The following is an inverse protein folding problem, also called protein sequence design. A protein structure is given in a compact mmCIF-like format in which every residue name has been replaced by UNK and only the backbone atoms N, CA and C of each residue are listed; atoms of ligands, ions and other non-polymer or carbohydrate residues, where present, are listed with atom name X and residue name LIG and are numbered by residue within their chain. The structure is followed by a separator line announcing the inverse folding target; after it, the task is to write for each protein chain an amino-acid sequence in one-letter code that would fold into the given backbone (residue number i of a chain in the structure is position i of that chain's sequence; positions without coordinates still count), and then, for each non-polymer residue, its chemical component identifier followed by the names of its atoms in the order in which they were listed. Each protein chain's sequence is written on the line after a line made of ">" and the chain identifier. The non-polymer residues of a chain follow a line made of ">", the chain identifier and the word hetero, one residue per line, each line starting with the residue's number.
data_IF_219414413083
#
_entry.id   IF_219414413083
#
_cell.length_a   1.000
_cell.length_b   1.000
_cell.length_c   1.000
_cell.angle_alpha   90.00
_cell.angle_beta   90.00
_cell.angle_gamma   90.00
#
_symmetry.space_group_name_H-M   'P 1'
#
loop_
_entity.id
_entity.type
_entity.pdbx_description
1 polymer ?
#
# COMPACT_ATOMS: atom_id res chain seq x y z
N UNK A 1 6.43 42.50 -19.88
CA UNK A 1 6.18 40.84 -19.15
C UNK A 1 5.36 40.76 -18.00
N UNK A 2 3.90 39.78 -18.48
CA UNK A 2 3.34 40.05 -17.36
C UNK A 2 3.86 38.32 -16.63
N UNK A 3 3.38 38.57 -15.13
CA UNK A 3 4.24 37.86 -14.25
C UNK A 3 2.98 36.82 -14.23
N UNK A 4 2.68 35.72 -15.19
CA UNK A 4 1.65 34.64 -14.78
C UNK A 4 1.94 33.83 -13.48
N UNK A 5 1.77 34.36 -12.40
CA UNK A 5 1.51 34.15 -11.01
C UNK A 5 0.79 32.81 -11.45
N UNK A 6 2.00 31.58 -11.39
CA UNK A 6 1.53 30.16 -11.61
C UNK A 6 0.92 29.56 -10.01
N UNK A 7 0.01 30.30 -9.50
CA UNK A 7 -1.00 30.01 -8.63
C UNK A 7 -1.98 28.86 -9.73
N UNK A 8 -2.13 27.56 -9.22
CA UNK A 8 -3.03 27.11 -9.77
C UNK A 8 -4.08 26.19 -8.64
N UNK A 9 -4.88 25.51 -8.47
CA UNK A 9 -5.73 24.75 -7.56
C UNK A 9 -4.93 23.03 -7.56
N UNK A 10 -4.78 22.67 -5.96
CA UNK A 10 -4.02 21.61 -6.01
C UNK A 10 -4.77 20.41 -6.52
N UNK A 11 -6.37 20.74 -7.06
CA UNK A 11 -7.39 19.72 -7.57
C UNK A 11 -6.91 19.64 -9.44
N UNK A 12 -6.66 20.57 -9.86
CA UNK A 12 -6.05 20.92 -11.03
C UNK A 12 -5.23 20.25 -11.42
N UNK A 13 -3.97 19.92 -10.62
CA UNK A 13 -2.44 19.29 -10.33
C UNK A 13 -2.72 17.69 -9.62
N UNK A 14 -3.91 17.68 -9.50
CA UNK A 14 -3.72 16.05 -8.77
C UNK A 14 -3.82 15.44 -9.84
N UNK A 15 -3.22 13.75 -9.93
CA UNK A 15 -3.59 13.41 -10.76
C UNK A 15 -4.84 12.50 -10.93
N UNK A 16 -5.34 12.33 -9.82
CA UNK A 16 -6.37 11.47 -9.59
C UNK A 16 -7.75 12.19 -10.19
N UNK A 17 -8.43 11.67 -10.94
CA UNK A 17 -9.70 11.85 -11.33
C UNK A 17 -10.69 12.11 -10.99
N UNK A 18 -11.39 11.27 -9.90
CA UNK A 18 -12.59 10.45 -9.34
C UNK A 18 -12.17 9.39 -8.61
N UNK A 19 -12.75 8.83 -7.64
CA UNK A 19 -12.88 7.72 -6.98
C UNK A 19 -14.57 7.18 -7.22
N UNK A 20 -14.84 6.29 -7.59
CA UNK A 20 -16.31 5.67 -8.24
C UNK A 20 -16.34 3.92 -7.75
N UNK A 21 -17.28 3.83 -7.05
CA UNK A 21 -17.56 2.26 -6.82
C UNK A 21 -16.39 1.95 -6.27
N UNK A 22 -15.82 2.36 -5.29
CA UNK A 22 -14.66 2.06 -4.31
C UNK A 22 -13.21 1.54 -5.41
N UNK A 23 -13.00 2.49 -6.44
CA UNK A 23 -12.42 2.21 -7.79
C UNK A 23 -11.48 3.77 -7.38
N UNK A 24 -10.29 3.66 -8.08
CA UNK A 24 -9.46 5.01 -8.21
C UNK A 24 -9.30 5.08 -9.80
N UNK A 25 -9.58 6.60 -10.31
CA UNK A 25 -9.85 6.41 -11.56
C UNK A 25 -8.78 8.05 -11.67
N UNK A 26 -7.33 7.64 -12.64
CA UNK A 26 -6.32 8.42 -12.93
C UNK A 26 -7.02 9.56 -13.79
N UNK A 27 -6.57 10.89 -13.79
CA UNK A 27 -6.60 11.48 -14.77
C UNK A 27 -6.10 10.64 -16.52
N UNK A 28 -5.61 10.11 -16.42
CA UNK A 28 -4.64 9.34 -17.61
C UNK A 28 -5.62 8.16 -17.85
N UNK A 29 -6.61 7.77 -17.23
CA UNK A 29 -8.03 6.94 -17.38
C UNK A 29 -7.16 5.81 -17.20
N UNK A 30 -6.80 5.15 -15.98
CA UNK A 30 -6.39 3.91 -15.24
C UNK A 30 -7.22 3.81 -14.25
N UNK A 31 -7.37 2.45 -14.06
CA UNK A 31 -8.23 2.09 -12.85
C UNK A 31 -7.18 1.42 -12.15
N UNK A 32 -7.62 1.84 -11.05
CA UNK A 32 -7.14 1.05 -9.48
C UNK A 32 -7.98 0.98 -8.30
N UNK A 33 -7.85 -0.44 -8.34
CA UNK A 33 -8.49 -1.81 -7.00
C UNK A 33 -7.80 -1.61 -5.98
N UNK A 34 -7.77 -1.16 -4.54
CA UNK A 34 -7.10 -1.25 -3.75
C UNK A 34 -7.69 -2.04 -2.84
N UNK A 35 -6.59 -2.80 -1.48
CA UNK A 35 -7.02 -3.76 -0.70
C UNK A 35 -6.49 -3.08 0.25
N UNK A 36 -6.90 -3.91 1.41
CA UNK A 36 -6.01 -3.96 2.59
C UNK A 36 -5.29 -5.17 2.78
N UNK A 37 -4.19 -5.81 3.00
CA UNK A 37 -3.75 -6.82 2.92
C UNK A 37 -3.52 -6.93 4.46
N UNK A 38 -3.84 -8.45 5.01
CA UNK A 38 -3.89 -9.33 6.49
C UNK A 38 -2.40 -9.95 6.05
N UNK A 39 -1.67 -9.53 6.59
CA UNK A 39 -0.47 -10.91 6.35
C UNK A 39 -0.48 -11.70 7.71
N UNK A 40 -0.07 -13.18 7.75
CA UNK A 40 0.41 -13.68 9.26
C UNK A 40 1.80 -13.42 9.33
N UNK A 41 1.43 -13.83 11.14
CA UNK A 41 2.40 -12.79 12.33
C UNK A 41 3.77 -13.51 11.77
N UNK A 42 4.34 -12.49 12.12
CA UNK A 42 5.67 -13.17 12.47
C UNK A 42 6.49 -14.11 13.33
N UNK A 43 6.98 -15.18 12.69
CA UNK A 43 7.38 -16.45 13.03
C UNK A 43 6.19 -17.35 13.35
N UNK A 44 5.29 -17.17 12.73
CA UNK A 44 3.52 -18.02 12.78
C UNK A 44 3.51 -19.05 11.85
N UNK A 45 4.81 -19.04 10.67
CA UNK A 45 4.93 -19.86 9.29
C UNK A 45 5.58 -20.54 8.86
N UNK A 46 5.54 -21.52 8.52
CA UNK A 46 6.36 -22.81 8.25
C UNK A 46 7.15 -22.30 6.90
N UNK A 47 8.20 -22.66 6.59
CA UNK A 47 8.87 -22.86 4.78
C UNK A 47 7.65 -23.33 4.17
N UNK A 48 7.40 -24.12 4.46
CA UNK A 48 6.41 -25.19 3.43
C UNK A 48 5.04 -24.11 2.75
N UNK A 49 4.74 -23.29 4.22
CA UNK A 49 3.72 -22.50 3.89
C UNK A 49 4.46 -21.38 3.33
N UNK A 50 5.34 -20.78 3.56
CA UNK A 50 6.04 -19.65 2.59
C UNK A 50 6.04 -19.87 1.21
N UNK A 51 6.73 -21.25 0.72
CA UNK A 51 6.65 -21.52 -0.89
C UNK A 51 4.59 -21.49 -0.88
N UNK A 52 4.18 -22.16 -0.25
CA UNK A 52 2.44 -22.18 -0.65
C UNK A 52 1.94 -20.82 -0.59
N UNK A 53 2.51 -19.74 0.48
CA UNK A 53 2.16 -18.32 0.41
C UNK A 53 2.66 -17.32 -1.57
N UNK A 54 4.05 -18.14 -1.60
CA UNK A 54 4.43 -17.55 -3.08
C UNK A 54 3.63 -18.36 -4.19
N UNK A 55 3.31 -19.23 -4.13
CA UNK A 55 2.50 -20.02 -5.12
C UNK A 55 1.35 -19.38 -5.45
N UNK A 56 0.61 -19.00 -4.54
CA UNK A 56 -0.70 -18.12 -4.10
C UNK A 56 -0.93 -17.01 -4.93
N UNK A 57 0.49 -16.13 -4.96
CA UNK A 57 0.64 -14.97 -5.03
C UNK A 57 1.01 -15.22 -6.88
N UNK A 58 2.00 -15.98 -7.31
CA UNK A 58 1.91 -16.55 -8.36
C UNK A 58 0.79 -16.95 -9.32
N UNK A 59 -0.02 -17.56 -8.99
CA UNK A 59 -1.12 -17.70 -9.43
C UNK A 59 -2.39 -16.51 -9.42
N UNK A 60 -2.49 -15.82 -8.48
CA UNK A 60 -3.22 -14.64 -8.65
C UNK A 60 -2.81 -13.68 -9.93
N UNK A 61 -1.10 -13.35 -9.61
CA UNK A 61 -0.94 -12.31 -10.18
C UNK A 61 -1.32 -12.91 -12.07
N UNK A 62 -1.39 -13.99 -12.26
CA UNK A 62 -1.29 -14.90 -13.77
C UNK A 62 -2.50 -14.56 -14.01
N UNK A 63 -3.59 -14.36 -13.18
CA UNK A 63 -4.94 -13.73 -13.69
C UNK A 63 -5.22 -12.79 -14.40
N UNK A 64 -4.40 -11.65 -14.02
CA UNK A 64 -4.50 -10.53 -14.37
C UNK A 64 -4.03 -10.19 -15.35
N UNK A 65 -4.95 -9.57 -16.40
CA UNK A 65 -4.70 -9.14 -17.98
C UNK A 65 -3.44 -8.08 -17.80
N UNK A 66 -3.50 -8.31 -19.07
CA UNK A 66 -1.97 -7.53 -20.02
C UNK A 66 -2.01 -6.30 -19.74
N UNK A 67 -0.93 -5.50 -19.53
CA UNK A 67 -0.82 -4.16 -18.74
C UNK A 67 -1.76 -3.77 -17.32
N UNK A 68 -1.08 -4.66 -16.45
CA UNK A 68 -1.85 -4.26 -14.86
C UNK A 68 -0.55 -3.97 -14.21
N UNK A 69 -0.41 -3.14 -13.32
CA UNK A 69 0.88 -3.36 -12.03
C UNK A 69 0.35 -3.52 -11.10
N UNK A 70 1.03 -4.35 -10.13
CA UNK A 70 0.78 -4.96 -8.98
C UNK A 70 1.51 -3.68 -7.66
N UNK A 71 1.25 -3.50 -6.95
CA UNK A 71 1.79 -2.41 -6.34
C UNK A 71 1.17 -2.59 -4.75
N UNK A 72 2.20 -3.38 -3.93
CA UNK A 72 2.14 -4.03 -2.85
C UNK A 72 2.87 -2.80 -1.67
N UNK A 73 2.51 -2.23 -0.75
CA UNK A 73 3.06 -1.01 -0.07
C UNK A 73 3.05 -1.10 1.24
N UNK A 74 3.83 -1.07 2.03
CA UNK A 74 3.86 -1.44 3.40
C UNK A 74 4.12 0.23 4.28
N UNK A 75 3.22 0.55 5.00
CA UNK A 75 3.74 1.27 6.20
C UNK A 75 3.85 1.06 7.20
N UNK A 76 5.01 1.25 8.13
CA UNK A 76 5.82 1.23 9.23
C UNK A 76 5.97 2.34 9.72
N UNK A 77 4.74 2.67 11.53
CA UNK A 77 4.79 4.16 11.76
C UNK A 77 5.24 3.69 13.30
N UNK A 78 5.48 4.33 13.57
CA UNK A 78 6.31 4.79 14.96
C UNK A 78 4.93 4.96 16.10
N UNK A 79 4.03 3.83 16.43
CA UNK A 79 3.28 4.23 17.41
C UNK A 79 3.91 3.80 18.70
N UNK A 80 3.04 4.20 19.88
CA UNK A 80 3.27 4.04 20.93
C UNK A 80 1.73 3.24 21.83
N UNK A 81 1.93 2.00 22.32
CA UNK A 81 1.03 0.72 23.24
C UNK A 81 -0.21 1.18 23.82
N UNK A 82 -1.60 1.42 24.01
CA UNK A 82 -2.36 1.79 24.61
C UNK A 82 -3.02 0.61 24.90
N UNK A 83 -2.86 0.69 26.32
CA UNK A 83 -3.04 -0.22 26.96
C UNK A 83 -5.04 -0.36 27.32
N UNK A 84 -5.68 -1.88 27.10
CA UNK A 84 -6.59 -1.72 27.42
C UNK A 84 -7.42 -1.81 28.74
N UNK A 85 -7.31 -2.10 29.79
CA UNK A 85 -7.73 -1.82 31.53
C UNK A 85 -9.14 -1.62 31.86
N UNK A 86 -9.89 -1.47 30.67
CA UNK A 86 -11.05 -1.13 31.02
C UNK A 86 -11.99 -2.50 30.85
N UNK A 87 -11.94 -3.73 30.33
CA UNK A 87 -12.37 -4.90 30.04
C UNK A 87 -12.49 -5.76 31.44
N UNK A 88 -13.65 -5.75 31.47
CA UNK A 88 -14.70 -6.67 32.82
C UNK A 88 -14.29 -7.98 32.32
N UNK A 89 -13.36 -8.42 33.71
CA UNK A 89 -13.22 -10.07 33.74
C UNK A 89 -11.70 -9.91 33.16
N UNK A 90 -11.12 -9.15 32.91
CA UNK A 90 -9.65 -9.10 32.77
C UNK A 90 -8.37 -10.24 34.01
N UNK A 91 -7.82 -10.85 33.51
CA UNK A 91 -7.01 -12.21 34.66
C UNK A 91 -5.90 -11.19 34.94
N UNK A 92 -5.24 -12.26 36.01
CA UNK A 92 -3.91 -11.03 36.68
C UNK A 92 -2.87 -11.25 35.41
N UNK A 93 -3.02 -11.99 34.88
CA UNK A 93 -1.74 -12.23 33.83
C UNK A 93 -1.84 -11.32 32.67
N UNK A 94 -3.20 -10.90 32.33
CA UNK A 94 -3.66 -9.84 30.91
C UNK A 94 -3.71 -8.61 31.41
N UNK A 95 -3.63 -8.35 32.99
CA UNK A 95 -3.67 -7.13 33.18
C UNK A 95 -2.25 -6.83 33.27
N UNK A 96 -1.21 -7.84 33.85
CA UNK A 96 0.36 -7.32 33.96
C UNK A 96 0.61 -7.74 32.38
N UNK A 97 0.32 -7.60 31.78
CA UNK A 97 0.97 -7.85 30.03
C UNK A 97 0.44 -6.02 29.87
N UNK A 98 -0.91 -5.54 29.77
CA UNK A 98 -1.28 -4.56 29.25
C UNK A 98 -0.18 -3.30 30.06
N UNK A 99 -0.23 -3.88 31.43
CA UNK A 99 1.28 -3.16 32.06
C UNK A 99 2.24 -2.78 31.65
N UNK A 100 2.98 -4.07 31.31
CA UNK A 100 4.32 -4.26 31.06
C UNK A 100 4.48 -3.55 29.69
N UNK A 101 3.10 -3.64 29.05
CA UNK A 101 3.41 -2.99 27.65
C UNK A 101 3.21 -1.36 26.81
N UNK A 102 2.63 -0.82 28.39
CA UNK A 102 1.99 0.27 28.54
C UNK A 102 3.14 1.31 28.02
N UNK A 103 2.82 2.26 26.91
CA UNK A 103 3.70 3.42 26.06
C UNK A 103 4.74 3.21 25.92
N UNK A 104 5.04 1.32 25.65
CA UNK A 104 6.13 0.85 24.55
C UNK A 104 6.29 1.42 23.25
N UNK A 105 7.40 2.23 22.64
CA UNK A 105 6.89 2.41 21.14
C UNK A 105 7.05 0.93 20.63
N UNK A 106 6.30 0.99 19.41
CA UNK A 106 6.28 -0.73 18.72
C UNK A 106 6.37 0.10 16.95
N UNK A 107 6.42 -0.24 15.72
CA UNK A 107 6.42 -0.26 14.55
C UNK A 107 4.93 -0.66 13.91
N UNK A 108 3.62 0.13 13.91
CA UNK A 108 3.11 -0.33 13.60
C UNK A 108 2.99 -0.58 11.82
N UNK A 109 2.97 -2.05 11.79
CA UNK A 109 2.63 -2.32 9.98
C UNK A 109 1.35 -2.43 9.33
N UNK A 110 1.02 -1.83 8.37
CA UNK A 110 -0.34 -1.84 7.62
C UNK A 110 0.29 -1.85 6.32
N UNK A 111 -0.60 -3.23 5.50
CA UNK A 111 -0.03 -3.27 3.90
C UNK A 111 -1.48 -2.99 3.20
N UNK A 112 -1.17 -2.08 2.39
CA UNK A 112 -2.07 -2.00 1.01
C UNK A 112 -1.63 -2.66 -0.38
N UNK A 113 -2.55 -3.12 -0.63
CA UNK A 113 -2.40 -4.21 -2.63
C UNK A 113 -3.22 -2.93 -3.38
N UNK A 114 -2.44 -2.58 -4.51
CA UNK A 114 -3.06 -1.47 -5.63
C UNK A 114 -2.82 -2.58 -7.21
N UNK A 115 -4.05 -2.67 -7.68
CA UNK A 115 -4.16 -3.49 -8.65
C UNK A 115 -4.34 -2.01 -9.67
N UNK A 116 -3.61 -1.88 -10.64
CA UNK A 116 -4.14 -1.02 -11.72
C UNK A 116 -3.80 -1.40 -12.55
N UNK A 117 -5.23 -1.04 -13.82
CA UNK A 117 -5.26 -1.34 -15.21
C UNK A 117 -4.74 -0.40 -15.85
N UNK A 118 -3.30 -0.36 -16.68
CA UNK A 118 -2.99 0.81 -17.33
C UNK A 118 -3.09 0.49 -19.38
N UNK A 119 -3.02 1.42 -19.69
CA UNK A 119 -2.14 1.11 -21.19
C UNK A 119 -0.57 0.99 -21.30
N UNK A 120 -0.59 0.57 -22.99
CA UNK A 120 0.39 -0.38 -23.34
C UNK A 120 1.35 0.74 -23.21
N UNK A 121 1.23 2.04 -23.77
CA UNK A 121 1.64 3.33 -23.88
C UNK A 121 2.16 4.36 -22.54
N UNK A 122 1.37 4.07 -21.72
CA UNK A 122 1.86 4.39 -20.45
C UNK A 122 3.06 3.78 -19.55
N UNK A 123 2.82 2.60 -19.86
CA UNK A 123 3.67 1.05 -19.15
C UNK A 123 5.40 1.17 -20.13
N UNK A 124 5.39 2.27 -21.10
CA UNK A 124 6.40 3.23 -21.98
C UNK A 124 7.14 4.56 -21.35
N UNK A 125 6.28 4.73 -20.43
CA UNK A 125 6.69 6.45 -20.34
C UNK A 125 7.50 6.22 -18.71
N UNK A 126 8.65 7.13 -18.77
CA UNK A 126 9.20 7.47 -17.54
C UNK A 126 8.98 8.40 -16.74
N UNK A 127 9.62 8.23 -15.86
CA UNK A 127 8.91 9.08 -14.63
C UNK A 127 8.98 10.96 -14.40
N UNK A 128 10.04 11.08 -15.31
CA UNK A 128 9.66 12.19 -16.45
C UNK A 128 8.29 13.36 -17.36
N UNK A 129 8.04 11.95 -17.57
CA UNK A 129 6.68 12.26 -18.34
C UNK A 129 5.32 12.17 -17.30
N UNK A 130 5.34 12.37 -15.58
CA UNK A 130 4.47 12.49 -14.76
C UNK A 130 3.05 13.32 -14.95
N UNK A 131 2.14 13.34 -15.07
CA UNK A 131 1.05 14.21 -14.77
C UNK A 131 0.94 15.56 -14.31
N UNK A 132 1.56 15.73 -13.07
CA UNK A 132 2.58 16.74 -12.34
C UNK A 132 3.14 17.99 -12.91
N UNK A 133 3.80 17.26 -14.16
CA UNK A 133 4.68 18.11 -14.64
C UNK A 133 3.96 18.37 -16.41
N UNK A 134 2.63 17.95 -16.51
CA UNK A 134 1.88 17.96 -17.91
C UNK A 134 0.48 18.92 -17.52
N UNK A 135 0.33 20.05 -17.56
CA UNK A 135 -0.62 20.87 -18.14
C UNK A 135 -1.71 20.37 -18.54
N UNK A 136 -2.01 19.59 -19.60
CA UNK A 136 -3.00 18.95 -20.11
C UNK A 136 -2.75 17.06 -20.74
N UNK A 137 -4.26 16.62 -20.28
CA UNK A 137 -4.27 14.87 -20.57
C UNK A 137 -5.30 15.23 -21.23
N UNK A 138 -5.04 14.00 -22.93
CA UNK A 138 -6.09 13.97 -23.25
C UNK A 138 -6.54 12.51 -22.77
N UNK A 139 -7.88 12.54 -22.57
CA UNK A 139 -8.73 11.28 -21.94
C UNK A 139 -9.09 10.41 -23.42
N UNK A 140 -8.10 9.17 -23.40
CA UNK A 140 -8.74 8.47 -23.59
C UNK A 140 -10.12 7.47 -23.20
N UNK A 141 -10.90 7.38 -24.41
CA UNK A 141 -11.79 6.76 -23.61
C UNK A 141 -11.52 5.46 -23.03
N UNK A 142 -11.59 4.87 -21.88
CA UNK A 142 -12.07 3.57 -20.98
C UNK A 142 -13.01 2.52 -21.77
N UNK A 143 -12.05 1.65 -22.40
CA UNK A 143 -13.38 0.66 -22.99
C UNK A 143 -13.55 0.19 -22.02
N UNK A 144 -14.95 0.22 -21.79
CA UNK A 144 -16.16 -0.67 -20.82
C UNK A 144 -15.79 -1.87 -20.29
N UNK A 145 -15.38 -2.69 -21.86
CA UNK A 145 -15.25 -4.14 -21.86
C UNK A 145 -13.75 -4.56 -21.25
N UNK A 146 -13.16 -3.75 -21.84
CA UNK A 146 -11.35 -3.69 -20.46
C UNK A 146 -11.71 -3.91 -19.09
N UNK A 147 -13.14 -2.90 -18.84
CA UNK A 147 -12.95 -2.60 -17.52
C UNK A 147 -13.29 -3.63 -16.90
N UNK A 148 -14.30 -3.84 -17.11
CA UNK A 148 -15.25 -4.78 -16.57
C UNK A 148 -14.19 -6.22 -16.39
N UNK A 149 -13.70 -6.74 -17.46
CA UNK A 149 -12.75 -8.04 -17.55
C UNK A 149 -11.39 -7.59 -16.62
N UNK A 150 -11.05 -6.90 -16.32
CA UNK A 150 -10.22 -6.15 -15.30
C UNK A 150 -11.49 -6.14 -13.51
N UNK A 151 -12.31 -5.76 -13.48
CA UNK A 151 -12.79 -5.88 -12.49
C UNK A 151 -13.00 -7.61 -11.76
N UNK A 152 -13.42 -7.92 -12.94
CA UNK A 152 -13.74 -9.77 -13.25
C UNK A 152 -12.45 -10.74 -13.03
N UNK A 153 -11.37 -9.75 -13.29
CA UNK A 153 -9.96 -10.29 -12.67
C UNK A 153 -9.07 -10.08 -11.26
N UNK A 154 -9.86 -8.79 -10.54
CA UNK A 154 -9.18 -8.54 -9.45
C UNK A 154 -9.91 -9.23 -8.14
N UNK A 155 -11.18 -9.49 -8.55
CA UNK A 155 -12.11 -10.20 -7.77
C UNK A 155 -11.81 -11.69 -7.93
N UNK A 156 -11.15 -12.30 -9.09
CA UNK A 156 -10.72 -13.42 -8.86
C UNK A 156 -9.35 -13.80 -8.30
N UNK A 157 -8.29 -12.51 -8.39
CA UNK A 157 -7.28 -12.31 -7.87
C UNK A 157 -7.46 -12.79 -6.15
N UNK A 158 -8.33 -11.59 -5.50
CA UNK A 158 -8.91 -11.31 -4.55
C UNK A 158 -9.45 -13.01 -3.91
N UNK A 159 -9.81 -13.64 -4.31
CA UNK A 159 -10.40 -14.82 -4.29
C UNK A 159 -9.05 -15.90 -4.07
N UNK A 160 -8.26 -15.78 -5.17
CA UNK A 160 -7.56 -16.74 -4.75
C UNK A 160 -6.67 -16.77 -3.67
N UNK A 161 -6.18 -15.01 -3.59
CA UNK A 161 -5.74 -14.86 -2.01
C UNK A 161 -6.37 -15.79 -0.95
N UNK A 162 -7.52 -15.23 -0.87
CA UNK A 162 -8.34 -15.58 0.22
C UNK A 162 -8.94 -16.60 0.71
N UNK A 163 -8.58 -17.78 -0.58
CA UNK A 163 -9.06 -19.05 -0.26
C UNK A 163 -7.90 -19.95 0.15
N UNK A 164 -6.63 -19.07 -0.13
CA UNK A 164 -5.32 -19.61 0.57
C UNK A 164 -5.18 -19.73 1.61
N UNK A 165 -6.13 -18.79 2.71
CA UNK A 165 -6.39 -19.18 4.23
C UNK A 165 -4.74 -18.33 4.74
N UNK A 166 -3.79 -18.23 4.21
CA UNK A 166 -2.65 -17.48 5.07
C UNK A 166 -2.66 -15.77 4.75
N UNK A 167 -3.21 -15.37 3.76
CA UNK A 167 -3.55 -13.63 3.40
C UNK A 167 -4.74 -13.74 3.07
N UNK A 168 -5.18 -12.44 3.91
CA UNK A 168 -6.48 -11.97 3.41
C UNK A 168 -6.34 -10.67 2.84
N UNK A 169 -7.14 -10.74 1.47
CA UNK A 169 -7.52 -8.98 1.10
C UNK A 169 -8.94 -8.85 1.18
N UNK A 170 -8.84 -7.63 1.68
CA UNK A 170 -9.86 -6.76 2.14
C UNK A 170 -10.15 -5.99 1.02
N UNK A 171 -11.15 -5.69 -0.02
CA UNK A 171 -11.55 -4.44 -0.80
C UNK A 171 -11.93 -3.57 -0.08
N UNK A 172 -11.12 -2.20 -0.51
CA UNK A 172 -11.50 -0.79 0.23
C UNK A 172 -12.53 0.19 -0.52
N UNK A 173 -13.26 0.36 0.11
CA UNK A 173 -14.67 1.30 -0.01
C UNK A 173 -14.11 2.61 -0.11
N UNK A 174 -14.87 3.06 -1.05
CA UNK A 174 -14.97 4.45 -1.28
C UNK A 174 -14.39 5.91 0.04
N UNK A 175 -15.16 5.52 0.44
CA UNK A 175 -15.32 6.00 2.00
C UNK A 175 -14.24 5.92 2.82
N UNK A 176 -13.20 4.58 2.57
CA UNK A 176 -12.09 4.42 3.08
C UNK A 176 -10.80 4.99 2.22
N UNK A 177 -11.14 5.00 1.09
CA UNK A 177 -9.95 5.46 -0.04
C UNK A 177 -10.17 7.14 -0.07
N UNK A 178 -11.40 7.80 0.31
CA UNK A 178 -11.28 9.20 -0.19
C UNK A 178 -11.58 9.78 1.61
N UNK A 179 -12.09 9.06 2.37
CA UNK A 179 -12.11 9.74 3.69
C UNK A 179 -13.51 9.98 3.84
N UNK A 180 -14.11 10.07 5.39
CA UNK A 180 -15.25 10.91 5.88
C UNK A 180 -14.71 12.32 6.49
N UNK A 181 -16.37 12.85 6.82
CA UNK A 181 -15.89 14.12 7.66
C UNK A 181 -14.91 13.75 8.81
N UNK A 182 -15.22 12.77 9.57
CA UNK A 182 -14.64 12.54 10.27
C UNK A 182 -13.34 12.07 10.09
N UNK A 183 -12.56 10.98 9.37
CA UNK A 183 -11.27 10.38 9.60
C UNK A 183 -10.70 10.34 7.90
N UNK A 184 -9.77 10.91 7.97
CA UNK A 184 -9.06 10.84 6.68
C UNK A 184 -9.01 9.36 5.59
N UNK A 185 -8.88 9.60 4.46
CA UNK A 185 -8.69 8.52 3.80
C UNK A 185 -7.74 8.18 3.31
N UNK A 186 -7.57 7.30 2.35
CA UNK A 186 -5.82 6.23 1.81
C UNK A 186 -5.66 7.02 1.18
N UNK A 187 -6.32 7.95 0.64
CA UNK A 187 -5.46 9.01 -0.40
C UNK A 187 -4.64 10.37 0.30
N UNK A 188 -5.85 11.03 1.26
CA UNK A 188 -5.01 11.94 1.89
C UNK A 188 -4.26 11.42 2.95
N UNK A 189 -4.40 10.34 3.60
CA UNK A 189 -2.85 10.30 4.60
C UNK A 189 -1.80 10.04 3.57
N UNK A 190 -1.54 8.99 2.45
CA UNK A 190 -1.03 8.73 1.75
C UNK A 190 -0.09 10.38 1.30
N UNK A 191 -0.90 11.48 0.96
CA UNK A 191 -0.44 12.74 0.66
C UNK A 191 0.01 13.77 1.53
N UNK A 192 -0.51 13.46 2.66
CA UNK A 192 -0.31 14.35 4.35
C UNK A 192 0.64 13.81 5.07
N UNK A 193 0.72 12.31 4.54
CA UNK A 193 1.95 11.25 5.50
C UNK A 193 1.80 11.07 7.11
N UNK A 194 0.30 11.30 6.82
CA UNK A 194 0.26 10.77 8.17
C UNK A 194 -0.74 9.87 8.98
N UNK A 195 -0.90 9.65 10.29
CA UNK A 195 -1.03 8.63 10.82
C UNK A 195 -3.00 8.10 10.84
N UNK A 196 -3.37 7.06 10.99
CA UNK A 196 -5.02 7.06 11.01
C UNK A 196 -5.84 8.01 12.08
N UNK A 197 -6.81 8.42 11.62
CA UNK A 197 -7.36 9.72 12.14
C UNK A 197 -6.96 11.16 12.40
N UNK A 198 -5.66 11.71 11.86
CA UNK A 198 -5.43 12.53 11.81
C UNK A 198 -6.38 12.88 10.42
N UNK A 199 -6.88 14.28 10.40
CA UNK A 199 -7.45 15.12 9.45
C UNK A 199 -6.88 16.61 9.19
N UNK A 200 -5.38 16.52 9.66
CA UNK A 200 -4.55 17.79 9.42
C UNK A 200 -3.91 18.31 7.78
N UNK A 201 -4.30 18.65 7.14
CA UNK A 201 -4.08 19.03 5.80
C UNK A 201 -2.57 19.87 5.81
N UNK A 202 -1.65 19.43 5.39
CA UNK A 202 -0.14 19.82 5.44
C UNK A 202 0.35 20.69 4.06
N UNK A 203 1.35 21.35 4.38
CA UNK A 203 1.90 22.23 3.58
C UNK A 203 3.12 21.21 2.69
N UNK A 204 3.09 21.01 1.63
CA UNK A 204 3.67 20.51 1.01
C UNK A 204 5.58 21.33 0.43
N UNK A 205 6.19 21.25 0.61
CA UNK A 205 7.73 21.55 -0.40
C UNK A 205 8.27 21.03 -0.78
N UNK A 206 8.54 21.20 -1.73
CA UNK A 206 9.46 20.47 -3.25
C UNK A 206 10.36 21.25 -3.83
N UNK A 207 11.18 21.20 -2.97
CA UNK A 207 12.71 21.75 -3.64
C UNK A 207 13.82 21.31 -4.09
N UNK A 208 14.39 21.43 -4.76
CA UNK A 208 15.69 20.86 -5.24
C UNK A 208 16.43 20.27 -4.13
N UNK A 209 16.52 20.51 -3.06
CA UNK A 209 17.63 20.03 -2.12
C UNK A 209 16.47 19.48 -0.85
N UNK A 210 15.26 19.65 -0.89
CA UNK A 210 14.32 18.87 -0.11
C UNK A 210 12.93 18.97 -0.20
N UNK A 211 12.60 17.14 -0.15
CA UNK A 211 11.06 17.14 -0.04
C UNK A 211 10.37 16.90 1.55
N UNK A 212 9.42 18.12 1.86
CA UNK A 212 8.89 18.14 3.00
C UNK A 212 7.48 17.99 2.78
N UNK A 213 6.64 17.87 3.86
CA UNK A 213 5.01 17.75 4.19
C UNK A 213 5.22 17.93 5.74
N UNK A 214 4.83 19.19 5.65
CA UNK A 214 4.69 20.12 6.69
C UNK A 214 6.23 19.80 7.82
N UNK A 215 6.43 19.14 8.42
CA UNK A 215 7.73 18.76 9.53
C UNK A 215 8.29 17.96 9.00
N UNK A 216 7.99 16.90 8.48
CA UNK A 216 8.19 15.44 7.99
C UNK A 216 9.07 15.68 6.81
N UNK A 217 10.51 15.63 6.84
CA UNK A 217 11.41 15.26 5.68
C UNK A 217 11.33 14.02 5.51
N UNK A 218 11.26 14.13 3.64
CA UNK A 218 10.71 12.87 2.89
C UNK A 218 12.70 11.98 2.24
N UNK A 219 12.75 10.91 2.50
CA UNK A 219 13.96 10.43 2.14
C UNK A 219 13.51 9.53 1.36
N UNK A 220 13.63 9.39 -0.02
CA UNK A 220 13.47 8.12 -0.95
C UNK A 220 14.89 7.50 -1.34
N UNK A 221 14.55 6.29 -1.52
CA UNK A 221 15.48 5.34 -2.16
C UNK A 221 14.94 4.39 -2.68
N UNK A 222 15.29 4.30 -4.17
CA UNK A 222 15.13 3.23 -5.99
C UNK A 222 15.88 2.44 -5.78
N UNK A 223 16.03 0.98 -5.70
CA UNK A 223 16.54 0.28 -6.50
C UNK A 223 15.37 -0.44 -7.92
N UNK A 224 16.22 -0.12 -8.64
CA UNK A 224 15.43 0.29 -10.44
C UNK A 224 16.49 -0.81 -11.24
N UNK A 225 17.72 -1.10 -10.53
CA UNK A 225 18.62 -2.01 -11.91
C UNK A 225 18.30 -3.35 -11.09
N UNK A 226 18.06 -4.87 -12.29
CA UNK A 226 18.02 -6.10 -11.75
C UNK A 226 19.92 -6.46 -11.31
N UNK A 227 20.50 -5.75 -11.70
CA UNK A 227 21.80 -5.99 -11.07
C UNK A 227 22.31 -5.58 -10.06
N UNK A 228 21.65 -4.46 -9.35
CA UNK A 228 21.74 -4.36 -8.09
C UNK A 228 20.86 -5.83 -7.12
N UNK A 229 20.32 -6.57 -7.72
CA UNK A 229 19.46 -7.56 -7.29
C UNK A 229 20.25 -9.01 -6.56
N UNK A 230 20.18 -9.55 -5.79
CA UNK A 230 21.01 -10.83 -5.34
C UNK A 230 20.98 -11.59 -6.51
N UNK A 231 21.86 -12.54 -7.07
CA UNK A 231 21.80 -13.60 -7.81
C UNK A 231 20.81 -14.57 -7.65
N UNK A 232 20.21 -15.07 -6.45
CA UNK A 232 19.33 -16.07 -5.58
C UNK A 232 18.52 -15.31 -5.02
N UNK A 233 17.11 -15.57 -5.43
CA UNK A 233 16.06 -15.36 -4.12
C UNK A 233 15.57 -16.78 -3.80
N UNK A 234 14.76 -16.32 -2.43
CA UNK A 234 14.36 -17.73 -1.80
C UNK A 234 12.84 -16.95 -1.23
N UNK A 235 11.82 -18.07 -1.08
CA UNK A 235 11.09 -17.77 -0.23
C UNK A 235 10.70 -17.40 1.05
N UNK A 236 11.97 -17.92 2.15
CA UNK A 236 12.50 -17.48 3.21
C UNK A 236 13.70 -18.04 3.71
N UNK A 237 14.44 -17.70 4.76
CA UNK A 237 15.74 -17.55 5.58
C UNK A 237 15.33 -18.06 6.90
N UNK A 238 15.99 -19.10 7.35
CA UNK A 238 16.71 -19.19 8.57
C UNK A 238 16.99 -18.22 9.67
N UNK A 239 16.08 -17.77 10.70
CA UNK A 239 16.49 -16.73 11.62
C UNK A 239 17.55 -17.12 13.11
N UNK A 240 18.60 -17.56 12.28
CA UNK A 240 19.77 -17.96 13.63
C UNK A 240 19.60 -17.92 14.68
N UNK A 241 19.08 -16.59 15.08
CA UNK A 241 19.04 -15.92 16.67
C UNK A 241 17.61 -16.38 17.38
N UNK A 242 16.48 -16.42 16.46
CA UNK A 242 15.67 -17.23 17.31
C UNK A 242 15.57 -18.22 17.38
N UNK A 243 15.98 -19.19 16.02
CA UNK A 243 16.70 -20.77 16.22
C UNK A 243 16.80 -21.74 16.78
N UNK A 244 16.51 -22.95 17.23
CA UNK A 244 17.49 -23.97 17.74
C UNK A 244 17.40 -24.92 16.80
N UNK A 245 18.30 -25.97 17.81
CA UNK A 245 18.80 -27.63 17.07
C UNK A 245 17.31 -28.22 16.86
N UNK A 246 16.86 -27.79 17.47
CA UNK A 246 15.16 -28.46 17.42
C UNK A 246 14.35 -27.93 16.49
N UNK A 247 13.94 -26.61 16.27
CA UNK A 247 13.04 -25.38 15.32
C UNK A 247 13.58 -24.73 14.96
N UNK A 248 12.94 -24.14 13.95
CA UNK A 248 13.16 -23.09 13.15
C UNK A 248 12.48 -22.22 13.18
N UNK A 249 13.23 -21.40 13.89
CA UNK A 249 12.13 -19.47 13.06
C UNK A 249 12.81 -18.60 11.70
N UNK A 250 11.56 -19.02 11.06
CA UNK A 250 11.90 -18.84 9.79
C UNK A 250 11.49 -16.96 9.12
N UNK A 251 11.90 -16.14 8.61
CA UNK A 251 11.07 -15.61 7.55
C UNK A 251 11.27 -15.50 6.65
N UNK A 252 10.58 -14.22 6.37
CA UNK A 252 10.05 -14.36 4.66
C UNK A 252 10.19 -12.56 4.13
N UNK A 253 10.57 -12.54 3.23
CA UNK A 253 10.61 -10.77 2.48
C UNK A 253 9.98 -10.85 1.70
N UNK A 254 8.79 -10.63 2.89
CA UNK A 254 7.64 -9.53 2.61
C UNK A 254 7.59 -8.07 3.22
#
# INVERSE_FOLDING_TARGET
>A
MRNTSKMTTLENKFPLLSVEHGCIISKDADITVAFEVELPELYTVTGAEYEAIHGCWCKAIKVLPDFCVVHKQDWFIKERYKPELQKDDMSFLSRSFERHFNERPYLKHSCYLYLTKTTKERNRMQSNFSTLCRGHIIPKELDRETAGKFMEAAEQFERIMNDSGFVRLRRLSTDELVGTEKSAGLIERYFSLMPEGDTALQDIDLSAREMRIGDNRLCLHTLSNAEDMPGKVATDIRYEKLSTDRSDCRLSFA
#
